data_IF_069833295097
#
_entry.id   IF_069833295097
#
_cell.length_a   1.000
_cell.length_b   1.000
_cell.length_c   1.000
_cell.angle_alpha   90.00
_cell.angle_beta   90.00
_cell.angle_gamma   90.00
#
_symmetry.space_group_name_H-M   'P 1'
#
loop_
_entity.id
_entity.type
_entity.pdbx_description
1 polymer ?
#
# COMPACT_ATOMS: atom_id res chain seq x y z
N UNK A 1 28.88 -10.30 8.09
CA UNK A 1 27.20 -10.75 8.22
C UNK A 1 26.54 -9.85 6.95
N UNK A 2 26.66 -8.53 6.70
CA UNK A 2 25.77 -7.53 5.75
C UNK A 2 25.83 -9.04 4.47
N UNK A 3 26.98 -9.28 4.02
CA UNK A 3 26.82 -9.54 2.75
C UNK A 3 26.67 -11.52 2.91
N UNK A 4 26.62 -12.51 3.76
CA UNK A 4 26.73 -13.58 3.88
C UNK A 4 25.71 -13.95 5.24
N UNK A 5 24.75 -13.51 6.09
CA UNK A 5 24.24 -13.56 6.38
C UNK A 5 22.80 -13.77 6.21
N UNK A 6 21.46 -14.38 6.65
CA UNK A 6 20.47 -14.57 5.81
C UNK A 6 19.73 -13.58 6.94
N UNK A 7 18.33 -13.10 6.35
CA UNK A 7 17.28 -13.17 7.22
C UNK A 7 16.32 -13.84 7.25
N UNK A 8 16.23 -14.48 8.90
CA UNK A 8 14.90 -15.63 8.39
C UNK A 8 13.66 -14.48 9.71
N UNK A 9 12.66 -15.72 9.17
CA UNK A 9 11.16 -15.25 9.42
C UNK A 9 10.62 -16.23 10.05
N UNK A 10 10.42 -16.34 11.07
CA UNK A 10 9.12 -17.31 11.55
C UNK A 10 8.18 -17.01 11.85
N UNK A 11 6.81 -17.42 12.18
CA UNK A 11 5.37 -17.25 12.72
C UNK A 11 6.14 -17.44 14.12
N UNK A 12 5.07 -16.44 15.00
CA UNK A 12 4.93 -16.91 16.53
C UNK A 12 4.21 -17.65 16.55
N UNK A 13 4.76 -18.96 17.66
CA UNK A 13 3.87 -20.25 18.13
C UNK A 13 2.12 -20.25 18.70
N UNK A 14 1.41 -20.57 17.93
CA UNK A 14 -0.34 -20.03 18.57
C UNK A 14 -0.73 -19.09 17.52
N UNK A 15 -0.02 -18.19 16.28
CA UNK A 15 -0.57 -16.62 15.47
C UNK A 15 -0.82 -17.06 14.57
N UNK A 16 -0.77 -17.99 13.85
CA UNK A 16 -0.57 -18.81 12.46
C UNK A 16 -2.06 -18.58 11.80
N UNK A 17 -3.16 -18.52 12.65
CA UNK A 17 -4.53 -18.10 11.90
C UNK A 17 -4.48 -16.45 11.76
N UNK A 18 -4.54 -15.81 13.22
CA UNK A 18 -4.21 -14.47 13.45
C UNK A 18 -3.13 -13.85 11.94
N UNK A 19 -2.41 -14.35 12.25
CA UNK A 19 -1.54 -13.96 11.06
C UNK A 19 -1.39 -14.45 9.28
N UNK A 20 -2.50 -14.83 8.99
CA UNK A 20 -2.80 -15.51 7.52
C UNK A 20 -2.06 -14.95 6.22
N UNK A 21 -2.68 -13.43 6.68
CA UNK A 21 -1.90 -12.31 6.06
C UNK A 21 -0.47 -12.44 5.96
N UNK A 22 0.09 -12.40 6.71
CA UNK A 22 1.91 -12.66 6.64
C UNK A 22 2.26 -14.35 6.35
N UNK A 23 1.48 -15.36 6.01
CA UNK A 23 1.64 -16.80 5.71
C UNK A 23 3.17 -17.15 4.82
N UNK A 24 3.70 -16.43 3.51
CA UNK A 24 4.54 -16.27 3.17
C UNK A 24 6.02 -16.33 3.56
N UNK A 25 5.40 -15.31 4.92
CA UNK A 25 6.77 -14.93 6.02
C UNK A 25 6.82 -16.30 7.08
N UNK A 26 5.99 -17.49 7.51
CA UNK A 26 6.23 -18.21 8.17
C UNK A 26 7.34 -19.34 8.71
N UNK A 27 8.09 -19.29 7.16
CA UNK A 27 9.40 -20.04 7.87
C UNK A 27 9.95 -19.57 6.31
N UNK A 28 10.73 -18.23 5.59
CA UNK A 28 11.33 -17.73 4.99
C UNK A 28 12.70 -17.19 5.54
N UNK A 29 13.38 -17.97 4.61
CA UNK A 29 15.20 -17.02 4.77
C UNK A 29 15.93 -17.00 3.60
N UNK A 30 15.96 -15.70 3.47
CA UNK A 30 16.80 -14.89 2.23
C UNK A 30 18.32 -14.20 2.40
N UNK A 31 19.17 -13.95 1.70
CA UNK A 31 20.17 -12.75 1.79
C UNK A 31 19.91 -12.08 2.42
N UNK A 32 20.67 -10.93 3.16
CA UNK A 32 20.25 -10.13 4.10
C UNK A 32 20.80 -8.57 3.00
N UNK A 33 21.86 -9.29 2.45
CA UNK A 33 22.14 -7.91 1.50
C UNK A 33 20.62 -7.46 0.05
N UNK A 34 20.17 -9.25 -0.46
CA UNK A 34 19.18 -8.38 -1.37
C UNK A 34 18.12 -8.56 -1.38
N UNK A 35 17.77 -8.57 -0.07
CA UNK A 35 16.01 -8.41 0.37
C UNK A 35 15.29 -7.45 -0.26
N UNK A 36 14.33 -7.74 -1.09
CA UNK A 36 13.47 -6.23 -1.80
C UNK A 36 12.60 -5.69 -0.83
N UNK A 37 12.52 -4.47 -1.13
CA UNK A 37 11.92 -3.54 -0.25
C UNK A 37 10.74 -4.33 0.49
N UNK A 38 9.79 -4.51 -0.65
CA UNK A 38 8.58 -4.83 -0.02
C UNK A 38 8.20 -6.31 0.86
N UNK A 39 9.16 -7.07 0.59
CA UNK A 39 9.30 -7.74 1.81
C UNK A 39 9.65 -7.70 3.22
N UNK A 40 11.20 -7.03 2.60
CA UNK A 40 11.07 -6.52 4.29
C UNK A 40 10.40 -5.88 5.10
N UNK A 41 9.56 -4.77 4.26
CA UNK A 41 8.39 -3.78 5.19
C UNK A 41 7.12 -5.47 5.45
N UNK A 42 7.09 -5.81 4.38
CA UNK A 42 6.31 -6.87 4.93
C UNK A 42 6.27 -7.79 6.11
N UNK A 43 7.51 -8.19 6.33
CA UNK A 43 8.29 -8.87 7.58
C UNK A 43 8.41 -8.19 8.64
N UNK A 44 9.10 -6.95 8.37
CA UNK A 44 9.13 -5.72 9.58
C UNK A 44 7.82 -5.69 10.16
N UNK A 45 6.45 -5.57 9.46
CA UNK A 45 5.23 -5.12 9.64
C UNK A 45 4.49 -6.63 10.67
N UNK A 46 4.90 -7.67 10.00
CA UNK A 46 4.16 -9.21 10.78
C UNK A 46 5.10 -8.92 12.04
N UNK A 47 6.53 -8.72 12.61
CA UNK A 47 6.94 -8.41 13.73
C UNK A 47 6.25 -7.53 14.52
N UNK A 48 5.96 -6.08 14.48
CA UNK A 48 5.51 -5.27 14.57
C UNK A 48 3.88 -5.07 15.29
N UNK A 49 3.64 -6.47 13.99
CA UNK A 49 1.96 -6.92 15.07
C UNK A 49 2.06 -8.25 15.69
N UNK A 50 3.08 -8.41 15.95
CA UNK A 50 3.74 -9.61 17.09
C UNK A 50 3.37 -11.23 16.38
N UNK A 51 3.31 -11.21 14.91
CA UNK A 51 2.97 -12.39 14.27
C UNK A 51 4.42 -12.96 13.92
N UNK A 52 5.26 -12.31 13.72
CA UNK A 52 6.19 -12.95 12.90
C UNK A 52 7.55 -12.28 13.74
N UNK A 53 8.43 -13.71 13.97
CA UNK A 53 9.91 -12.98 14.67
C UNK A 53 10.72 -12.91 13.73
N UNK A 54 11.52 -12.23 13.46
CA UNK A 54 12.58 -12.12 12.63
C UNK A 54 14.43 -12.18 13.27
N UNK A 55 15.41 -12.72 12.77
CA UNK A 55 16.27 -12.69 13.09
C UNK A 55 17.03 -12.71 12.28
N UNK A 56 18.51 -13.46 12.39
CA UNK A 56 19.88 -12.99 10.86
C UNK A 56 20.08 -14.09 11.63
N UNK A 57 20.51 -15.24 10.50
CA UNK A 57 21.33 -16.05 10.85
C UNK A 57 22.55 -15.86 9.87
N UNK A 58 23.66 -15.62 10.95
CA UNK A 58 25.04 -15.75 10.72
C UNK A 58 25.77 -16.79 9.94
N UNK A 59 25.40 -17.84 9.55
CA UNK A 59 26.26 -18.97 9.64
C UNK A 59 24.88 -19.84 8.42
N UNK A 60 24.76 -19.44 7.80
CA UNK A 60 23.27 -20.09 6.57
C UNK A 60 23.72 -21.24 5.83
N UNK A 61 24.94 -21.78 5.65
CA UNK A 61 25.18 -22.82 5.46
C UNK A 61 24.78 -24.37 6.12
N UNK A 62 24.51 -23.94 7.62
CA UNK A 62 24.11 -24.92 8.36
C UNK A 62 22.57 -24.62 8.50
N UNK A 63 21.57 -26.16 8.80
CA UNK A 63 20.23 -26.37 9.57
C UNK A 63 20.23 -25.63 10.57
N UNK A 64 21.27 -25.96 11.66
CA UNK A 64 21.17 -25.52 13.25
C UNK A 64 22.32 -24.85 13.36
N UNK A 65 22.41 -23.55 14.16
CA UNK A 65 23.07 -22.75 14.57
C UNK A 65 24.76 -23.68 15.08
N UNK A 66 25.74 -23.76 13.95
CA UNK A 66 26.60 -24.70 14.61
C UNK A 66 27.12 -24.57 15.71
N UNK A 67 28.02 -25.52 16.61
CA UNK A 67 28.68 -25.14 18.08
C UNK A 67 29.29 -24.29 17.91
N UNK A 68 30.34 -23.61 16.72
CA UNK A 68 31.17 -22.99 16.53
C UNK A 68 31.23 -22.14 15.53
N UNK A 69 30.51 -20.48 15.35
CA UNK A 69 29.97 -19.90 14.38
C UNK A 69 31.36 -19.26 13.95
N UNK A 70 31.24 -19.12 11.91
CA UNK A 70 32.49 -18.45 11.63
C UNK A 70 32.71 -17.28 12.13
N UNK A 71 31.47 -16.90 12.44
CA UNK A 71 31.51 -15.23 13.49
C UNK A 71 32.76 -15.10 14.55
N UNK A 72 32.81 -16.35 15.43
CA UNK A 72 33.45 -16.44 16.39
C UNK A 72 35.10 -16.88 15.85
N UNK A 73 35.40 -17.28 15.40
CA UNK A 73 36.50 -17.47 14.07
C UNK A 73 37.06 -15.78 14.34
N UNK A 74 36.17 -15.00 13.74
CA UNK A 74 36.63 -13.83 13.22
C UNK A 74 36.76 -12.83 14.64
N UNK A 75 36.48 -12.92 15.69
CA UNK A 75 36.41 -12.65 17.10
C UNK A 75 37.72 -13.28 17.45
N UNK A 76 38.56 -14.55 17.27
CA UNK A 76 39.44 -15.16 17.88
C UNK A 76 40.67 -14.86 16.53
N UNK A 77 40.98 -14.25 15.74
CA UNK A 77 41.53 -14.11 14.85
C UNK A 77 41.72 -12.62 14.87
N UNK A 78 40.75 -11.65 15.02
CA UNK A 78 40.52 -10.06 15.59
C UNK A 78 41.82 -10.15 16.91
N UNK A 79 41.39 -11.21 18.24
CA UNK A 79 42.03 -10.89 19.25
C UNK A 79 43.41 -11.16 19.30
N UNK A 80 43.94 -12.02 18.00
CA UNK A 80 45.22 -12.84 18.17
C UNK A 80 44.96 -14.26 19.03
N UNK A 81 44.01 -14.47 19.32
CA UNK A 81 43.75 -15.67 20.86
C UNK A 81 44.13 -16.66 19.90
N UNK A 82 45.43 -17.57 20.06
CA UNK A 82 45.69 -19.12 19.89
C UNK A 82 45.62 -20.07 21.32
N UNK A 83 44.67 -21.20 20.59
CA UNK A 83 44.55 -22.06 21.35
C UNK A 83 45.29 -23.37 21.40
N UNK A 84 46.09 -23.12 22.01
CA UNK A 84 47.20 -24.30 22.08
C UNK A 84 46.76 -26.01 23.54
N UNK A 85 45.89 -26.03 23.63
CA UNK A 85 45.41 -26.90 24.93
C UNK A 85 45.71 -25.96 26.19
N UNK A 86 46.37 -25.53 26.54
CA UNK A 86 46.47 -24.99 27.80
C UNK A 86 45.02 -24.82 28.51
N UNK A 87 45.14 -24.37 29.89
CA UNK A 87 43.92 -25.34 30.98
C UNK A 87 42.67 -24.06 30.66
N UNK A 88 43.42 -22.68 30.08
CA UNK A 88 42.58 -21.75 30.45
C UNK A 88 41.34 -21.17 28.90
N UNK A 89 42.12 -22.31 28.10
CA UNK A 89 41.85 -22.44 26.39
C UNK A 89 40.35 -22.40 26.28
N UNK A 90 39.71 -23.52 27.51
CA UNK A 90 38.17 -23.72 27.53
C UNK A 90 37.20 -22.71 27.70
N UNK A 91 37.65 -22.11 28.79
CA UNK A 91 37.21 -20.93 29.10
C UNK A 91 37.58 -19.85 28.66
N UNK A 92 38.44 -19.32 27.60
CA UNK A 92 38.72 -18.27 26.78
C UNK A 92 37.82 -19.06 25.49
N UNK A 93 37.33 -19.74 25.26
CA UNK A 93 36.57 -19.93 24.25
C UNK A 93 34.69 -20.40 24.49
N UNK A 94 34.54 -20.08 25.74
CA UNK A 94 33.65 -19.76 26.25
C UNK A 94 32.93 -18.27 26.11
N UNK A 95 33.96 -17.62 26.62
CA UNK A 95 34.10 -15.89 26.70
C UNK A 95 34.01 -15.77 25.22
N UNK A 96 34.57 -16.30 23.97
CA UNK A 96 34.30 -15.54 23.01
C UNK A 96 33.35 -16.10 22.49
N UNK A 97 32.51 -17.26 22.66
CA UNK A 97 30.70 -17.51 21.97
C UNK A 97 30.24 -16.74 22.83
N UNK A 98 30.24 -16.49 24.19
CA UNK A 98 29.24 -15.54 24.74
C UNK A 98 29.42 -14.14 24.47
N UNK A 99 30.59 -13.71 23.78
CA UNK A 99 31.06 -12.35 23.23
C UNK A 99 30.01 -12.14 22.14
N UNK A 100 30.05 -13.48 21.27
CA UNK A 100 29.92 -13.15 19.92
C UNK A 100 27.93 -13.60 20.53
N UNK A 101 27.83 -14.54 20.90
CA UNK A 101 26.13 -14.75 20.81
C UNK A 101 25.20 -14.01 21.70
N UNK A 102 25.58 -13.31 22.81
CA UNK A 102 25.26 -12.34 23.53
C UNK A 102 25.40 -10.65 23.71
N UNK A 103 26.18 -10.48 22.89
CA UNK A 103 26.94 -8.84 22.36
C UNK A 103 26.36 -8.55 21.48
N UNK A 104 27.65 -9.76 20.12
CA UNK A 104 28.15 -8.69 19.03
C UNK A 104 26.90 -8.97 18.08
N UNK A 105 26.51 -10.20 17.78
CA UNK A 105 24.92 -10.67 17.20
C UNK A 105 24.04 -9.82 17.76
N UNK A 106 23.52 -9.63 18.61
CA UNK A 106 22.58 -9.02 19.01
C UNK A 106 22.78 -7.12 18.67
N UNK A 107 23.63 -6.88 18.50
CA UNK A 107 23.78 -5.18 18.96
C UNK A 107 24.07 -5.11 16.97
N UNK A 108 24.65 -5.91 16.61
CA UNK A 108 24.76 -5.84 14.41
C UNK A 108 23.19 -6.44 13.92
N UNK A 109 22.83 -7.44 15.25
CA UNK A 109 21.14 -7.53 14.14
C UNK A 109 20.87 -6.36 14.77
N UNK A 110 20.74 -5.56 15.52
CA UNK A 110 19.64 -4.39 15.91
C UNK A 110 20.02 -3.48 14.36
N UNK A 111 21.65 -3.24 14.41
CA UNK A 111 21.98 -2.36 13.59
C UNK A 111 21.69 -2.69 12.56
N UNK A 112 22.11 -4.10 11.67
CA UNK A 112 21.74 -4.17 10.55
C UNK A 112 20.22 -4.32 9.63
N UNK A 113 19.23 -4.85 10.87
CA UNK A 113 17.78 -4.84 10.69
C UNK A 113 17.20 -3.16 10.48
N UNK A 114 18.00 -2.04 11.31
CA UNK A 114 17.73 -0.91 10.68
C UNK A 114 17.92 -0.43 9.81
N UNK A 115 19.05 -0.73 9.43
CA UNK A 115 19.77 -0.49 7.69
C UNK A 115 19.19 -1.37 6.75
N UNK A 116 18.28 -2.27 6.61
CA UNK A 116 17.41 -2.87 5.83
C UNK A 116 16.26 -1.86 5.82
N UNK A 117 15.65 -1.76 7.11
CA UNK A 117 14.31 -1.07 6.97
C UNK A 117 14.39 0.33 6.64
N UNK A 118 15.79 0.90 6.97
CA UNK A 118 15.71 2.26 6.32
C UNK A 118 15.64 2.22 4.90
N UNK A 119 16.62 1.68 4.15
CA UNK A 119 16.70 1.39 2.69
C UNK A 119 14.92 1.23 2.39
N UNK A 120 14.35 0.13 2.86
CA UNK A 120 13.47 -0.33 2.11
C UNK A 120 12.28 1.17 2.36
N UNK A 121 12.27 1.80 3.36
CA UNK A 121 11.35 2.38 3.42
C UNK A 121 11.83 3.78 2.31
N UNK A 122 13.07 4.16 2.33
CA UNK A 122 13.21 5.54 1.33
C UNK A 122 12.64 4.45 -0.02
N UNK A 123 13.03 3.79 -0.24
CA UNK A 123 12.95 2.98 -1.75
C UNK A 123 11.03 3.02 -1.78
N UNK A 124 10.46 2.65 -1.01
CA UNK A 124 9.05 2.56 -0.86
C UNK A 124 8.87 4.32 -0.70
N UNK A 125 8.85 5.37 -0.12
CA UNK A 125 8.77 6.81 -0.08
C UNK A 125 9.19 6.98 -1.67
N UNK A 126 10.37 6.53 -2.22
CA UNK A 126 10.30 7.05 -3.48
C UNK A 126 9.64 6.73 -4.53
N UNK A 127 8.95 5.16 -4.18
CA UNK A 127 7.20 4.84 -4.92
C UNK A 127 6.44 5.53 -5.24
N UNK A 128 6.26 5.85 -4.41
CA UNK A 128 5.12 6.59 -3.69
C UNK A 128 5.12 8.19 -4.26
N UNK A 129 6.37 9.00 -3.71
CA UNK A 129 6.24 10.37 -4.48
C UNK A 129 6.91 10.48 -5.94
N UNK A 130 7.02 9.31 -7.16
CA UNK A 130 6.93 9.01 -8.28
C UNK A 130 5.56 8.75 -8.45
N UNK A 131 4.67 8.17 -7.48
CA UNK A 131 2.98 8.03 -8.08
C UNK A 131 2.14 9.14 -7.86
N UNK A 132 2.56 9.99 -6.73
CA UNK A 132 2.34 11.22 -6.67
C UNK A 132 2.23 12.35 -7.12
N UNK A 133 3.84 12.20 -7.92
CA UNK A 133 3.82 13.18 -8.89
C UNK A 133 3.91 13.04 -10.12
N UNK A 134 3.33 11.51 -10.39
CA UNK A 134 2.83 11.35 -12.16
C UNK A 134 0.82 11.55 -11.95
N UNK A 135 0.61 11.21 -10.60
CA UNK A 135 -1.18 11.86 -10.29
C UNK A 135 -1.26 13.39 -10.46
N UNK A 136 -0.40 14.36 -10.09
CA UNK A 136 -0.66 15.93 -9.74
C UNK A 136 -0.15 15.96 -11.61
N UNK A 137 0.97 15.42 -11.96
CA UNK A 137 1.69 15.89 -13.61
C UNK A 137 0.39 15.25 -14.71
N UNK A 138 -0.68 14.78 -14.70
CA UNK A 138 -1.33 14.15 -15.08
C UNK A 138 -2.14 15.39 -16.05
N UNK A 139 -2.60 15.00 -17.40
CA UNK A 139 -3.59 16.45 -18.21
C UNK A 139 -4.13 16.50 -18.07
N UNK A 140 -4.68 17.94 -17.38
CA UNK A 140 -6.07 18.22 -17.20
C UNK A 140 -6.73 18.21 -18.58
N UNK A 141 -8.27 17.55 -18.32
CA UNK A 141 -8.87 17.28 -19.23
C UNK A 141 -10.08 18.73 -19.70
N UNK A 142 -9.51 19.78 -18.77
CA UNK A 142 -10.32 21.06 -18.99
C UNK A 142 -11.61 21.44 -18.67
N UNK A 143 -11.82 22.93 -19.20
CA UNK A 143 -13.09 23.52 -18.88
C UNK A 143 -14.31 22.93 -19.08
N UNK A 144 -14.70 21.66 -19.10
CA UNK A 144 -15.57 20.80 -19.39
C UNK A 144 -16.38 20.44 -18.65
N UNK A 145 -17.76 20.38 -18.47
CA UNK A 145 -19.19 19.62 -17.73
C UNK A 145 -18.61 17.97 -17.26
N UNK A 146 -18.52 17.90 -16.19
CA UNK A 146 -18.36 16.54 -15.58
C UNK A 146 -18.71 15.60 -14.71
N UNK A 147 -19.14 14.63 -15.04
CA UNK A 147 -19.99 14.00 -13.99
C UNK A 147 -18.85 12.72 -13.55
N UNK A 148 -18.47 13.13 -11.74
CA UNK A 148 -18.22 12.11 -10.98
C UNK A 148 -18.97 10.76 -10.76
N UNK A 149 -18.18 9.79 -10.76
CA UNK A 149 -19.22 8.34 -10.24
C UNK A 149 -18.10 7.65 -9.64
N UNK A 150 -18.37 7.51 -8.23
CA UNK A 150 -17.57 7.17 -7.04
C UNK A 150 -18.21 5.46 -6.88
N UNK A 151 -17.70 4.67 -7.40
CA UNK A 151 -18.24 3.44 -7.09
C UNK A 151 -18.19 2.76 -5.94
N UNK A 152 -19.50 2.38 -5.70
CA UNK A 152 -19.88 1.35 -4.48
C UNK A 152 -21.03 0.34 -4.77
N UNK A 153 -20.93 -0.93 -3.92
CA UNK A 153 -22.01 -1.91 -4.41
C UNK A 153 -23.29 -2.32 -3.76
N UNK A 154 -23.02 -2.02 -1.98
CA UNK A 154 -24.40 -2.43 -1.27
C UNK A 154 -24.00 -0.82 -0.97
N UNK A 155 -23.47 0.27 -0.78
CA UNK A 155 -23.72 1.51 -0.51
C UNK A 155 -24.07 2.63 -1.48
N UNK A 156 -24.06 2.03 -3.23
CA UNK A 156 -24.48 2.38 -4.31
C UNK A 156 -23.27 3.42 -4.79
N UNK A 157 -23.02 3.57 -5.97
CA UNK A 157 -22.68 5.05 -6.89
C UNK A 157 -22.99 5.89 -6.48
N UNK A 158 -22.30 6.51 -5.55
CA UNK A 158 -22.33 8.28 -5.59
C UNK A 158 -22.06 9.38 -6.91
N UNK A 159 -22.89 9.94 -7.42
CA UNK A 159 -23.23 10.70 -8.75
C UNK A 159 -23.16 12.44 -8.13
N UNK A 160 -21.61 12.70 -8.86
CA UNK A 160 -21.67 14.48 -8.41
C UNK A 160 -21.75 15.00 -10.33
N UNK A 161 -22.09 15.54 -10.79
CA UNK A 161 -22.05 16.47 -11.46
C UNK A 161 -21.48 18.34 -11.62
N UNK A 162 -20.26 18.33 -12.30
CA UNK A 162 -19.93 19.65 -12.33
C UNK A 162 -19.97 20.35 -13.40
N UNK A 163 -19.99 22.00 -13.51
CA UNK A 163 -19.94 22.66 -14.53
C UNK A 163 -18.53 22.37 -15.42
N UNK A 164 -18.21 23.34 -16.40
CA UNK A 164 -16.92 23.71 -16.55
C UNK A 164 -16.20 24.59 -16.16
N UNK A 165 -16.56 24.86 -14.87
CA UNK A 165 -15.83 25.81 -13.72
C UNK A 165 -15.67 25.03 -12.63
N UNK A 166 -15.96 23.65 -12.20
CA UNK A 166 -15.99 23.01 -11.05
C UNK A 166 -17.20 23.16 -9.80
N UNK A 167 -18.30 24.51 -10.15
CA UNK A 167 -18.75 24.24 -9.51
C UNK A 167 -20.13 23.21 -9.60
N UNK A 168 -20.31 22.42 -8.31
CA UNK A 168 -21.63 21.63 -8.19
C UNK A 168 -22.81 21.58 -8.32
N UNK A 169 -23.17 21.42 -9.43
CA UNK A 169 -24.96 21.34 -10.14
C UNK A 169 -25.79 20.41 -9.99
N UNK A 170 -25.54 19.08 -9.55
CA UNK A 170 -26.43 17.87 -9.52
C UNK A 170 -25.43 16.66 -8.12
N UNK A 171 -26.22 16.51 -7.54
CA UNK A 171 -25.93 15.06 -7.17
C UNK A 171 -26.91 13.95 -7.00
N UNK A 172 -26.36 12.77 -7.07
CA UNK A 172 -27.10 11.60 -6.70
C UNK A 172 -26.78 10.52 -5.88
N UNK A 173 -27.66 9.40 -6.08
CA UNK A 173 -27.07 8.06 -5.20
C UNK A 173 -27.87 7.05 -5.93
N UNK A 174 -27.24 6.34 -6.88
CA UNK A 174 -27.61 5.00 -7.59
C UNK A 174 -27.20 4.02 -7.38
N UNK A 175 -28.18 2.79 -7.65
CA UNK A 175 -27.83 1.48 -7.14
C UNK A 175 -28.07 0.62 -8.45
N UNK A 176 -26.50 0.79 -9.29
CA UNK A 176 -26.71 0.07 -10.58
C UNK A 176 -26.58 -1.76 -10.22
N UNK A 177 -26.13 -2.31 -9.15
CA UNK A 177 -25.50 -3.17 -8.79
C UNK A 177 -26.25 -4.31 -8.10
N UNK A 178 -27.39 -3.91 -7.91
CA UNK A 178 -28.24 -4.17 -6.87
C UNK A 178 -29.76 -3.91 -7.38
N UNK A 179 -29.70 -4.55 -8.52
CA UNK A 179 -30.94 -4.83 -9.20
C UNK A 179 -32.03 -3.54 -9.83
N UNK A 180 -31.08 -2.29 -9.36
CA UNK A 180 -32.10 -0.93 -9.77
C UNK A 180 -31.03 -0.26 -10.74
N UNK A 181 -30.61 -1.37 -11.74
CA UNK A 181 -29.91 -0.75 -13.09
C UNK A 181 -30.93 0.08 -14.02
N UNK A 182 -32.22 -0.29 -14.27
CA UNK A 182 -32.58 0.54 -15.04
C UNK A 182 -33.20 1.80 -14.84
N UNK A 183 -33.40 1.79 -13.17
CA UNK A 183 -33.67 3.62 -12.72
C UNK A 183 -32.46 4.36 -12.93
N UNK A 184 -31.03 3.69 -12.27
CA UNK A 184 -29.84 4.27 -12.21
C UNK A 184 -29.75 5.00 -13.51
N UNK A 185 -29.81 4.05 -14.96
CA UNK A 185 -29.70 4.18 -16.41
C UNK A 185 -30.06 5.42 -16.76
N UNK A 186 -31.22 5.64 -16.66
CA UNK A 186 -32.33 6.92 -16.75
C UNK A 186 -31.57 7.95 -16.22
N UNK A 187 -31.36 7.86 -15.00
CA UNK A 187 -30.74 9.14 -13.79
C UNK A 187 -29.66 9.73 -14.50
N UNK A 188 -28.65 8.57 -14.57
CA UNK A 188 -27.68 8.96 -15.33
C UNK A 188 -27.44 9.90 -16.81
N UNK A 189 -28.60 9.07 -17.83
CA UNK A 189 -28.41 9.88 -18.84
C UNK A 189 -28.90 10.96 -18.65
N UNK A 190 -30.58 11.25 -17.87
CA UNK A 190 -31.04 12.37 -17.65
C UNK A 190 -30.21 13.62 -17.10
N UNK A 191 -29.07 13.45 -16.17
CA UNK A 191 -28.33 13.78 -15.68
C UNK A 191 -27.40 14.09 -16.78
N UNK A 192 -26.81 13.61 -17.55
CA UNK A 192 -26.16 13.66 -18.61
C UNK A 192 -26.48 15.19 -19.69
N UNK A 193 -27.95 14.89 -20.31
CA UNK A 193 -28.39 15.59 -20.93
C UNK A 193 -28.46 16.95 -19.95
N UNK A 194 -29.36 16.99 -19.25
CA UNK A 194 -29.76 18.19 -18.31
C UNK A 194 -28.46 19.47 -18.25
N UNK A 195 -27.55 18.83 -17.55
CA UNK A 195 -25.63 19.62 -17.60
C UNK A 195 -24.88 19.36 -18.77
N UNK A 196 -25.65 19.14 -19.47
CA UNK A 196 -24.53 18.83 -20.88
C UNK A 196 -23.30 18.15 -20.61
N UNK A 197 -22.93 16.80 -20.12
CA UNK A 197 -21.79 16.45 -19.46
C UNK A 197 -21.18 16.30 -20.76
N UNK A 198 -19.64 16.29 -20.60
CA UNK A 198 -19.33 15.57 -21.76
C UNK A 198 -18.22 14.89 -21.27
N UNK A 199 -17.41 14.65 -19.80
CA UNK A 199 -17.07 14.12 -19.46
C UNK A 199 -17.50 13.05 -18.32
N UNK A 200 -17.25 11.48 -17.78
CA UNK A 200 -17.56 11.20 -16.82
C UNK A 200 -16.20 10.72 -16.26
N UNK A 201 -16.40 11.08 -15.36
CA UNK A 201 -14.68 10.88 -14.14
C UNK A 201 -15.44 9.33 -13.29
N UNK A 202 -15.01 8.21 -13.26
CA UNK A 202 -15.12 7.02 -12.61
C UNK A 202 -13.98 6.49 -11.98
N UNK A 203 -14.10 6.57 -10.71
CA UNK A 203 -12.79 6.23 -9.62
C UNK A 203 -12.44 4.62 -9.72
N UNK A 204 -11.44 4.07 -9.26
CA UNK A 204 -10.73 3.22 -9.77
C UNK A 204 -10.89 2.29 -8.63
N UNK A 205 -11.79 2.86 -7.75
CA UNK A 205 -11.67 1.88 -6.17
C UNK A 205 -12.99 0.88 -6.67
N UNK A 206 -13.73 0.48 -5.73
CA UNK A 206 -14.41 -1.04 -5.00
C UNK A 206 -15.79 -1.13 -6.18
N UNK A 207 -15.72 -1.73 -7.16
CA UNK A 207 -16.71 -1.98 -8.11
C UNK A 207 -16.44 -1.21 -9.64
N UNK A 208 -15.23 -0.26 -9.78
CA UNK A 208 -15.11 0.42 -10.50
C UNK A 208 -15.30 0.03 -11.95
N UNK A 209 -14.53 -1.15 -12.33
CA UNK A 209 -15.10 -2.46 -13.68
C UNK A 209 -16.64 -2.38 -13.74
N UNK A 210 -17.24 -2.60 -12.80
CA UNK A 210 -18.82 -3.08 -12.85
C UNK A 210 -19.46 -1.50 -13.01
N UNK A 211 -19.21 -0.38 -12.70
CA UNK A 211 -19.60 0.94 -12.59
C UNK A 211 -19.48 1.09 -14.02
N UNK A 212 -18.30 0.83 -14.64
CA UNK A 212 -17.44 0.88 -16.16
C UNK A 212 -18.43 1.02 -16.99
N UNK A 213 -18.77 -0.58 -17.16
CA UNK A 213 -19.31 -1.67 -17.59
C UNK A 213 -20.97 -1.06 -17.52
N UNK A 214 -21.09 -0.90 -16.81
CA UNK A 214 -22.58 -0.42 -16.36
C UNK A 214 -23.14 1.17 -17.40
N UNK A 215 -22.00 2.22 -16.84
CA UNK A 215 -21.45 3.77 -17.77
C UNK A 215 -22.19 2.92 -20.13
N UNK A 216 -21.11 2.16 -20.05
CA UNK A 216 -21.12 1.47 -21.25
C UNK A 216 -22.47 1.34 -22.20
N UNK A 217 -23.34 0.66 -20.94
CA UNK A 217 -25.03 -0.30 -21.30
C UNK A 217 -25.29 1.09 -21.23
N UNK A 218 -25.33 2.32 -20.39
CA UNK A 218 -25.75 3.40 -20.50
C UNK A 218 -25.96 4.23 -21.77
N UNK A 219 -24.65 4.15 -22.35
CA UNK A 219 -24.53 4.93 -23.70
C UNK A 219 -24.86 3.99 -25.00
N UNK A 220 -25.04 2.67 -24.94
CA UNK A 220 -25.77 2.27 -25.66
C UNK A 220 -27.58 2.07 -25.80
N UNK A 221 -28.13 2.50 -24.59
CA UNK A 221 -29.41 2.59 -24.23
C UNK A 221 -29.67 4.41 -24.70
N UNK A 222 -28.68 4.99 -24.74
CA UNK A 222 -29.19 6.58 -24.81
C UNK A 222 -28.21 6.80 -25.21
N UNK A 223 -28.52 7.33 -26.78
CA UNK A 223 -27.47 7.49 -27.80
C UNK A 223 -27.12 9.25 -27.79
N UNK A 224 -28.15 9.82 -26.86
CA UNK A 224 -27.34 11.27 -26.68
C UNK A 224 -26.31 11.44 -25.59
N UNK A 225 -26.07 10.15 -24.44
CA UNK A 225 -25.17 10.55 -23.68
C UNK A 225 -23.99 10.07 -24.44
N UNK A 226 -23.43 10.88 -25.21
CA UNK A 226 -21.79 11.03 -25.62
C UNK A 226 -20.58 11.37 -24.94
N UNK A 227 -20.89 11.55 -23.54
CA UNK A 227 -19.53 11.78 -22.41
C UNK A 227 -18.52 10.76 -22.39
N UNK A 228 -17.36 11.18 -22.70
CA UNK A 228 -16.35 10.33 -22.47
C UNK A 228 -15.87 9.99 -21.21
N UNK A 229 -16.21 8.45 -21.00
CA UNK A 229 -15.61 8.14 -19.61
C UNK A 229 -14.04 8.24 -19.70
N UNK A 230 -13.65 8.47 -18.63
CA UNK A 230 -11.98 8.62 -18.09
C UNK A 230 -11.66 7.38 -16.39
N UNK A 231 -11.19 6.61 -16.53
CA UNK A 231 -10.66 6.23 -15.24
C UNK A 231 -9.92 6.92 -14.11
N UNK A 232 -10.55 7.70 -13.22
CA UNK A 232 -9.72 8.32 -12.34
C UNK A 232 -9.44 7.70 -11.08
N UNK A 233 -8.27 7.60 -10.36
CA UNK A 233 -7.59 7.94 -9.33
C UNK A 233 -8.61 8.05 -8.15
N UNK A 234 -9.19 7.33 -7.38
CA UNK A 234 -9.78 7.80 -5.84
C UNK A 234 -8.99 7.65 -4.73
N UNK A 235 -7.93 7.84 -4.86
CA UNK A 235 -7.21 8.11 -3.51
C UNK A 235 -7.11 9.42 -3.29
N UNK A 236 -7.48 9.93 -1.81
CA UNK A 236 -7.50 10.75 -0.89
C UNK A 236 -8.85 10.91 -1.24
N UNK A 237 -9.75 10.97 -2.52
CA UNK A 237 -11.25 11.05 -2.16
C UNK A 237 -12.04 10.99 -0.57
N UNK A 238 -11.52 10.03 -0.50
CA UNK A 238 -12.25 9.59 0.66
C UNK A 238 -11.62 10.47 2.64
N UNK A 239 -10.74 10.90 1.87
CA UNK A 239 -9.73 11.52 2.83
C UNK A 239 -10.51 12.98 2.63
N UNK A 240 -10.61 13.12 1.65
CA UNK A 240 -11.22 14.54 1.00
C UNK A 240 -12.52 14.91 2.07
N UNK A 241 -13.46 14.05 1.84
CA UNK A 241 -14.58 13.87 1.66
C UNK A 241 -14.97 14.19 3.68
N UNK A 242 -14.10 13.37 3.96
CA UNK A 242 -14.14 13.54 5.74
C UNK A 242 -13.50 14.83 6.32
N UNK A 243 -12.81 15.51 5.27
CA UNK A 243 -12.06 16.67 6.10
C UNK A 243 -13.06 17.81 6.00
N UNK A 244 -12.52 18.56 6.99
CA UNK A 244 -13.16 19.95 7.35
C UNK A 244 -13.05 21.19 6.51
N UNK A 245 -12.17 21.30 5.29
CA UNK A 245 -12.18 21.87 3.85
C UNK A 245 -13.23 21.25 3.60
N UNK A 246 -14.05 19.85 3.07
CA UNK A 246 -14.97 19.63 2.60
C UNK A 246 -16.21 20.03 3.06
N UNK A 247 -16.10 20.00 4.31
CA UNK A 247 -17.63 20.41 5.19
C UNK A 247 -17.83 21.83 4.90
N UNK A 248 -16.56 22.69 5.06
CA UNK A 248 -16.64 24.13 4.65
C UNK A 248 -17.34 24.54 3.36
N UNK A 249 -16.85 23.76 2.22
CA UNK A 249 -17.30 23.93 0.83
C UNK A 249 -18.64 23.31 0.54
N UNK A 250 -18.78 22.37 0.94
CA UNK A 250 -20.30 21.40 0.86
C UNK A 250 -20.77 21.24 2.25
N UNK A 251 -21.37 22.20 3.09
CA UNK A 251 -21.85 21.84 4.57
C UNK A 251 -22.92 21.33 4.21
N UNK A 252 -23.85 21.00 3.44
CA UNK A 252 -25.60 20.58 3.21
C UNK A 252 -24.79 19.23 2.91
N UNK A 253 -23.74 19.20 1.85
CA UNK A 253 -23.95 17.61 1.44
C UNK A 253 -23.39 16.29 2.40
N UNK A 254 -23.93 15.25 2.24
CA UNK A 254 -23.47 14.56 2.62
C UNK A 254 -22.22 13.63 2.65
N UNK A 255 -21.66 13.46 3.97
CA UNK A 255 -19.50 13.08 3.34
C UNK A 255 -19.48 11.98 2.49
N UNK A 256 -20.39 11.12 2.18
CA UNK A 256 -20.69 10.39 0.52
C UNK A 256 -20.43 10.72 -0.54
N UNK A 257 -21.00 11.92 -0.59
CA UNK A 257 -21.48 12.38 -1.76
C UNK A 257 -20.33 13.58 -2.64
N UNK A 258 -19.37 13.95 -1.26
CA UNK A 258 -18.41 14.76 -1.52
C UNK A 258 -17.14 13.99 -1.74
N UNK A 259 -17.21 12.66 -2.06
CA UNK A 259 -16.31 12.18 -2.66
C UNK A 259 -16.20 11.97 -4.26
N UNK A 260 -17.71 11.72 -4.90
CA UNK A 260 -18.00 12.06 -5.66
C UNK A 260 -17.65 13.44 -6.56
N UNK A 261 -17.72 14.40 -6.14
CA UNK A 261 -17.31 15.53 -6.43
C UNK A 261 -15.46 15.82 -6.77
N UNK A 262 -14.96 15.16 -5.42
CA UNK A 262 -13.36 14.86 -5.55
C UNK A 262 -13.02 14.25 -6.71
N UNK A 263 -13.55 13.51 -7.16
CA UNK A 263 -13.34 12.57 -8.18
C UNK A 263 -13.70 13.25 -9.92
N UNK A 264 -15.00 14.07 -9.68
CA UNK A 264 -15.43 15.25 -10.85
C UNK A 264 -14.25 16.27 -11.10
N UNK A 265 -14.21 16.96 -9.79
CA UNK A 265 -13.02 18.13 -10.44
C UNK A 265 -11.55 17.49 -10.47
N UNK A 266 -11.10 16.14 -10.35
CA UNK A 266 -9.61 15.95 -10.27
C UNK A 266 -9.71 15.64 -11.84
N UNK A 267 -10.49 14.94 -12.52
CA UNK A 267 -10.62 14.67 -13.89
C UNK A 267 -10.68 16.03 -14.75
N UNK A 268 -11.03 17.33 -14.40
CA UNK A 268 -10.64 18.59 -14.79
C UNK A 268 -9.39 19.35 -14.64
N UNK A 269 -8.84 19.18 -13.55
CA UNK A 269 -7.61 19.72 -13.19
C UNK A 269 -6.95 18.63 -11.84
N UNK A 270 -5.97 17.71 -12.53
CA UNK A 270 -5.98 17.21 -11.08
C UNK A 270 -5.12 17.76 -9.55
N UNK A 271 -4.47 19.03 -10.26
CA UNK A 271 -3.47 20.08 -9.78
C UNK A 271 -4.01 20.58 -8.37
N UNK A 272 -5.18 21.23 -8.77
CA UNK A 272 -6.23 22.43 -7.93
C UNK A 272 -6.83 21.91 -7.56
#
# INVERSE_FOLDING_TARGET
LWKNAHLVSTVVSGKEEEGAKFRDYFDHHEPLSTVPSHRALAMFRGRNEGVLQLSLNADPQFDEPPKESYCEQIIMDHLGLRLNNAPADSWRKGVVSWTWRIKVLMHLETELMGTVRERAEDEAINVFARNLHDLLMAAPAGLRATMGLDPGLRTGVKVAVVDATGKLVATDTIYPHTGQAAKAAMTVAALCEKHNVELVAIGNGTASRETERFYLDVQKQFPKVTAQKVIVSEAGASVYSASELAAQEFPDLDVSLRGAVSIARRLQDPLA
#
